data_IF_406747031921
#
_entry.id   IF_406747031921
#
_cell.length_a   1.000
_cell.length_b   1.000
_cell.length_c   1.000
_cell.angle_alpha   90.00
_cell.angle_beta   90.00
_cell.angle_gamma   90.00
#
_symmetry.space_group_name_H-M   'P 1'
#
loop_
_entity.id
_entity.type
_entity.pdbx_description
1 polymer ?
#
# COMPACT_ATOMS: atom_id res chain seq x y z
N UNK A 1 13.23 55.38 15.38
CA UNK A 1 13.01 54.00 15.68
C UNK A 1 13.91 52.96 15.42
N UNK A 2 14.47 51.97 16.48
CA UNK A 2 14.61 51.27 16.49
C UNK A 2 14.54 50.34 16.02
N UNK A 3 15.13 49.50 14.96
CA UNK A 3 15.42 48.71 14.13
C UNK A 3 15.55 47.44 14.88
N UNK A 4 14.67 46.54 16.03
CA UNK A 4 14.94 45.17 16.41
C UNK A 4 14.90 44.13 15.14
N UNK A 5 16.47 44.33 15.41
CA UNK A 5 16.90 42.78 14.51
C UNK A 5 16.94 41.70 15.29
N UNK A 6 15.75 40.37 15.31
CA UNK A 6 15.32 39.57 15.40
C UNK A 6 16.69 38.60 14.85
N UNK A 7 17.02 37.68 15.61
CA UNK A 7 18.12 36.50 15.35
C UNK A 7 17.39 35.45 15.18
N UNK A 8 17.59 35.03 14.10
CA UNK A 8 16.65 33.44 13.46
C UNK A 8 17.20 32.28 14.55
N UNK A 9 18.06 32.66 14.53
CA UNK A 9 18.58 31.06 15.84
C UNK A 9 18.07 31.20 17.14
N UNK A 10 17.60 31.69 17.51
CA UNK A 10 17.20 32.49 19.17
C UNK A 10 15.81 32.52 18.69
N UNK A 11 14.92 31.89 18.44
CA UNK A 11 13.46 31.91 18.10
C UNK A 11 12.66 31.80 19.38
N UNK A 12 13.11 30.41 19.87
CA UNK A 12 12.46 30.07 21.29
C UNK A 12 12.16 31.02 22.45
N UNK A 13 13.19 32.18 22.24
CA UNK A 13 13.39 33.20 23.33
C UNK A 13 11.77 34.48 23.17
N UNK A 14 11.49 34.41 21.68
CA UNK A 14 10.28 34.92 21.31
C UNK A 14 8.45 34.75 21.53
N UNK A 15 8.04 35.14 22.24
CA UNK A 15 6.41 34.72 22.27
C UNK A 15 5.45 35.08 21.10
N UNK A 16 4.89 34.30 20.88
CA UNK A 16 4.42 34.07 19.67
C UNK A 16 3.61 35.21 19.08
N UNK A 17 3.27 36.29 19.57
CA UNK A 17 3.11 37.84 18.88
C UNK A 17 4.11 38.62 18.95
N UNK A 18 5.37 37.82 19.13
CA UNK A 18 6.26 38.96 18.50
C UNK A 18 6.27 38.99 16.95
N UNK A 19 6.89 39.69 16.07
CA UNK A 19 6.90 40.70 14.96
C UNK A 19 6.68 39.76 13.40
N UNK A 20 5.80 40.00 13.08
CA UNK A 20 5.74 38.99 11.68
C UNK A 20 6.14 39.76 10.27
N UNK A 21 7.68 39.78 10.45
CA UNK A 21 8.31 40.12 9.18
C UNK A 21 9.56 39.41 9.13
N UNK A 22 9.00 38.35 7.47
CA UNK A 22 10.64 37.17 7.68
C UNK A 22 9.73 36.11 8.05
N UNK A 23 10.35 35.07 6.96
CA UNK A 23 10.10 33.92 7.14
C UNK A 23 11.50 33.43 8.82
N UNK A 24 10.12 32.59 9.76
CA UNK A 24 11.20 32.21 10.90
C UNK A 24 11.34 30.55 10.84
N UNK A 25 12.30 29.81 10.66
CA UNK A 25 12.93 28.77 10.89
C UNK A 25 13.06 28.36 11.73
N UNK A 26 12.39 26.96 12.34
CA UNK A 26 12.61 26.31 13.20
C UNK A 26 13.68 24.93 13.14
N UNK A 27 14.89 25.23 13.74
CA UNK A 27 15.44 24.01 12.38
C UNK A 27 15.41 23.15 13.92
N UNK A 28 14.84 22.67 14.69
CA UNK A 28 14.88 21.86 15.77
C UNK A 28 13.74 20.60 14.99
N UNK A 29 14.62 19.31 15.14
CA UNK A 29 13.94 18.54 14.53
C UNK A 29 12.83 18.17 15.06
N UNK A 30 11.76 18.21 14.29
CA UNK A 30 9.74 17.53 14.64
C UNK A 30 10.10 16.09 14.60
N UNK A 31 9.77 14.89 16.24
CA UNK A 31 9.50 13.87 16.18
C UNK A 31 8.15 13.88 15.28
N UNK A 32 8.36 12.78 14.34
CA UNK A 32 7.58 11.61 13.82
C UNK A 32 6.58 11.13 14.35
N UNK A 33 5.39 10.36 13.62
CA UNK A 33 5.04 8.94 14.27
C UNK A 33 5.60 7.74 13.41
N UNK A 34 5.95 6.78 13.44
CA UNK A 34 6.48 5.57 13.19
C UNK A 34 5.06 4.99 12.56
N UNK A 35 4.58 4.75 11.46
CA UNK A 35 3.08 4.61 10.78
C UNK A 35 3.55 2.92 10.39
N UNK A 36 4.31 2.63 9.55
CA UNK A 36 4.58 1.61 9.32
C UNK A 36 6.15 1.49 9.03
N UNK A 37 6.89 -0.14 9.40
CA UNK A 37 8.02 -0.40 8.62
C UNK A 37 7.70 -1.86 8.06
N UNK A 38 8.42 -1.47 6.67
CA UNK A 38 8.53 -2.42 6.20
C UNK A 38 9.69 -3.24 5.78
N UNK A 39 10.08 -4.32 5.16
CA UNK A 39 11.01 -4.89 4.59
C UNK A 39 11.15 -4.87 3.52
N UNK A 40 11.70 -3.99 2.52
CA UNK A 40 11.55 -4.27 1.34
C UNK A 40 12.92 -3.97 0.61
N UNK A 41 12.87 -4.13 -0.62
CA UNK A 41 14.26 -4.08 -1.86
C UNK A 41 13.73 -2.76 -2.44
N UNK A 42 13.02 -1.56 -1.98
CA UNK A 42 12.95 -0.40 -2.54
C UNK A 42 14.25 0.11 -1.80
N UNK A 43 14.61 1.30 -3.15
CA UNK A 43 15.99 1.93 -3.09
C UNK A 43 15.12 3.64 -2.37
N UNK A 44 14.11 3.64 -2.63
CA UNK A 44 13.79 4.93 -2.05
C UNK A 44 12.54 4.99 -2.31
N UNK A 45 11.56 5.07 -0.90
CA UNK A 45 9.88 5.88 -1.58
C UNK A 45 10.32 7.03 -1.86
N UNK A 46 9.18 7.15 -2.98
CA UNK A 46 8.84 8.32 -3.55
C UNK A 46 7.26 8.98 -3.52
N UNK A 47 6.60 7.75 -3.33
CA UNK A 47 4.84 8.51 -3.08
C UNK A 47 4.13 7.55 -1.91
N UNK A 48 3.80 7.98 -0.73
CA UNK A 48 2.73 7.42 0.06
C UNK A 48 1.49 8.11 -0.11
N UNK A 49 0.75 7.20 0.06
CA UNK A 49 -0.83 7.35 -0.15
C UNK A 49 -1.56 6.94 0.80
N UNK A 50 -1.88 7.65 1.50
CA UNK A 50 -2.71 7.30 2.74
C UNK A 50 -4.24 6.60 2.43
N UNK A 51 -4.74 5.30 2.33
CA UNK A 51 -5.79 4.34 2.15
C UNK A 51 -6.99 4.54 3.61
N UNK A 52 -7.40 5.70 3.78
CA UNK A 52 -7.94 5.59 5.09
C UNK A 52 -9.01 4.71 5.59
N UNK A 53 -9.80 4.38 4.16
CA UNK A 53 -10.71 3.91 4.33
C UNK A 53 -10.96 2.30 4.76
N UNK A 54 -9.76 1.76 4.33
CA UNK A 54 -9.50 0.69 4.34
C UNK A 54 -8.23 0.26 5.52
N UNK A 55 -7.66 1.48 5.89
CA UNK A 55 -6.50 1.39 6.99
C UNK A 55 -5.27 0.61 6.24
N UNK A 56 -5.09 1.74 5.12
CA UNK A 56 -3.53 0.60 4.44
C UNK A 56 -3.20 1.90 4.19
N UNK A 57 -1.75 1.72 3.63
CA UNK A 57 -1.30 2.66 3.27
C UNK A 57 -0.70 1.82 1.70
N UNK A 58 -0.69 3.23 0.35
CA UNK A 58 0.49 2.82 -0.52
C UNK A 58 1.41 3.09 -0.87
N UNK A 59 2.49 2.55 -0.84
CA UNK A 59 3.53 3.10 -1.02
C UNK A 59 4.40 2.71 -2.27
N UNK A 60 5.01 3.70 -2.98
CA UNK A 60 5.53 3.43 -4.57
C UNK A 60 7.05 3.76 -4.24
N UNK A 61 8.01 3.12 -4.42
CA UNK A 61 9.39 3.10 -4.52
C UNK A 61 10.06 2.98 -5.77
N UNK A 62 10.97 3.52 -5.91
CA UNK A 62 12.21 2.61 -7.33
C UNK A 62 12.85 1.37 -6.60
N UNK A 63 12.66 0.54 -8.31
CA UNK A 63 13.44 -0.56 -7.26
C UNK A 63 13.74 -1.30 -9.22
N UNK A 64 14.99 -1.50 -9.54
CA UNK A 64 15.69 -2.80 -10.67
C UNK A 64 14.96 -1.68 -11.86
N UNK A 65 15.27 0.03 -12.32
CA UNK A 65 14.33 0.14 -13.14
C UNK A 65 13.02 0.39 -13.51
N UNK A 66 12.00 -0.45 -12.46
CA UNK A 66 10.57 0.11 -12.44
C UNK A 66 10.32 1.26 -10.96
N UNK A 67 9.14 1.62 -11.04
CA UNK A 67 8.71 1.64 -9.84
C UNK A 67 7.91 0.81 -9.22
N UNK A 68 8.04 0.06 -8.18
CA UNK A 68 7.50 -1.15 -7.04
C UNK A 68 6.43 -0.11 -6.45
N UNK A 69 5.43 -1.02 -6.24
CA UNK A 69 4.09 -0.55 -5.41
C UNK A 69 3.90 -1.53 -4.23
N UNK A 70 3.52 -1.27 -3.52
CA UNK A 70 3.06 -1.68 -2.13
C UNK A 70 2.25 -1.52 -1.58
N UNK A 71 1.08 -2.17 -1.24
CA UNK A 71 0.11 -2.09 0.05
C UNK A 71 0.47 -2.80 1.44
N UNK A 72 0.54 -1.60 2.42
CA UNK A 72 0.84 -2.57 3.88
C UNK A 72 -0.13 -1.75 4.88
N UNK A 73 -0.33 -2.71 5.65
CA UNK A 73 -1.07 -1.84 6.95
C UNK A 73 -0.89 -0.59 7.49
N UNK A 74 -1.95 0.67 8.00
CA UNK A 74 -1.61 1.47 9.00
C UNK A 74 -1.78 1.13 10.23
N UNK A 75 -1.14 1.12 10.79
CA UNK A 75 -1.30 1.42 12.22
C UNK A 75 -0.85 2.59 12.75
N UNK A 76 -1.80 3.47 13.58
CA UNK A 76 -1.76 4.81 14.50
C UNK A 76 -0.87 4.23 16.27
N UNK A 77 -0.58 2.94 16.01
CA UNK A 77 0.46 2.40 17.48
C UNK A 77 1.81 2.15 16.83
N UNK A 78 2.55 3.02 18.39
CA UNK A 78 3.95 2.46 17.62
C UNK A 78 4.48 1.29 17.09
N UNK A 79 4.75 0.99 16.11
CA UNK A 79 5.11 -0.62 15.43
C UNK A 79 6.59 -0.36 15.81
N UNK A 80 6.84 -1.76 16.90
CA UNK A 80 8.44 -1.99 17.08
C UNK A 80 8.27 -3.45 15.83
N UNK A 81 7.15 -4.07 14.92
CA UNK A 81 7.86 -4.87 14.32
C UNK A 81 7.84 -4.63 12.71
N UNK A 82 7.99 -5.48 11.99
CA UNK A 82 7.62 -5.32 10.19
C UNK A 82 6.53 -5.50 9.88
N UNK A 83 6.08 -4.71 9.31
CA UNK A 83 4.76 -4.71 9.27
C UNK A 83 4.50 -5.54 7.57
N UNK A 84 3.88 -6.45 7.44
CA UNK A 84 3.12 -7.39 6.23
C UNK A 84 3.75 -6.28 5.19
N UNK A 85 3.74 -6.63 3.71
CA UNK A 85 3.41 -6.58 2.45
C UNK A 85 2.10 -7.20 2.11
N UNK A 86 0.82 -6.36 2.15
CA UNK A 86 -0.68 -6.87 2.12
C UNK A 86 -0.25 -7.22 0.38
N UNK A 87 0.38 -6.35 -0.69
CA UNK A 87 -0.14 -6.14 -1.96
C UNK A 87 1.09 -6.15 -2.52
N UNK A 88 1.34 -6.60 -3.60
CA UNK A 88 2.58 -5.74 -4.82
C UNK A 88 2.38 -5.56 -5.97
N UNK A 89 2.63 -4.90 -6.30
CA UNK A 89 3.03 -4.22 -8.25
C UNK A 89 4.24 -3.91 -8.43
N UNK A 90 4.24 -3.66 -10.24
CA UNK A 90 5.56 -3.00 -10.81
C UNK A 90 4.28 -2.21 -12.00
N UNK A 91 5.23 -0.84 -11.93
CA UNK A 91 5.14 0.52 -13.35
C UNK A 91 6.01 0.45 -14.00
N UNK A 92 6.40 0.68 -15.33
CA UNK A 92 7.20 1.46 -15.96
C UNK A 92 6.84 2.29 -16.70
N UNK A 93 6.92 3.40 -16.73
CA UNK A 93 8.45 3.46 -16.66
C UNK A 93 8.49 4.03 -15.16
N UNK A 94 10.27 4.22 -13.95
CA UNK A 94 10.12 5.36 -13.35
C UNK A 94 9.43 6.47 -13.18
N UNK A 95 8.32 7.35 -12.26
CA UNK A 95 7.51 8.58 -12.17
C UNK A 95 7.76 8.40 -10.97
N UNK A 96 8.36 9.80 -10.48
CA UNK A 96 8.05 10.39 -9.09
C UNK A 96 6.10 10.71 -8.82
N UNK A 97 5.32 10.56 -9.53
CA UNK A 97 4.19 10.70 -9.94
C UNK A 97 3.30 9.49 -10.18
N UNK A 98 4.28 8.04 -9.47
CA UNK A 98 3.28 6.97 -10.34
C UNK A 98 1.60 6.43 -10.15
N UNK A 99 1.72 6.76 -8.65
CA UNK A 99 0.03 6.56 -8.64
C UNK A 99 -0.34 7.65 -7.41
N UNK A 100 -1.60 7.91 -7.66
CA UNK A 100 -2.68 8.73 -7.09
C UNK A 100 -3.98 8.15 -6.91
N UNK A 101 -4.59 8.28 -5.35
CA UNK A 101 -5.67 8.02 -4.66
C UNK A 101 -6.82 8.19 -5.83
N UNK A 102 -8.02 8.11 -6.36
CA UNK A 102 -9.07 8.89 -6.40
C UNK A 102 -9.87 9.57 -5.27
N UNK A 103 -11.10 10.37 -5.21
CA UNK A 103 -11.29 11.49 -4.87
C UNK A 103 -12.18 10.26 -3.57
N UNK A 104 -13.21 9.50 -4.11
CA UNK A 104 -13.73 8.24 -2.86
C UNK A 104 -13.18 7.76 -2.10
N UNK A 105 -11.71 7.36 -3.07
CA UNK A 105 -11.26 6.06 -1.74
C UNK A 105 -11.19 4.85 -2.57
N UNK A 106 -11.79 4.56 -3.36
CA UNK A 106 -12.14 3.12 -3.95
C UNK A 106 -11.12 3.13 -4.94
N UNK A 107 -10.51 3.65 -5.95
CA UNK A 107 -9.22 3.11 -6.74
C UNK A 107 -7.87 3.38 -6.62
N UNK A 108 -7.13 3.33 -7.07
CA UNK A 108 -6.05 4.15 -7.10
C UNK A 108 -5.09 4.10 -8.73
N UNK A 109 -4.87 5.26 -9.09
CA UNK A 109 -4.56 5.55 -10.67
C UNK A 109 -2.60 5.28 -10.52
N UNK A 110 -2.71 3.94 -11.50
CA UNK A 110 -1.11 3.57 -11.81
C UNK A 110 -0.73 4.32 -13.13
N UNK A 111 0.49 5.16 -13.19
CA UNK A 111 0.93 5.57 -14.47
C UNK A 111 1.77 4.47 -14.74
N UNK A 112 1.41 4.11 -16.07
CA UNK A 112 2.00 2.61 -16.75
C UNK A 112 2.41 2.89 -17.99
N UNK A 113 3.79 3.37 -18.34
CA UNK A 113 3.75 3.91 -19.76
C UNK A 113 3.53 5.46 -20.11
N UNK A 114 3.04 5.65 -20.97
CA UNK A 114 1.78 6.99 -21.32
C UNK A 114 0.27 6.37 -21.29
N UNK A 115 -0.19 5.62 -20.46
CA UNK A 115 -1.40 5.46 -20.03
C UNK A 115 -1.00 5.04 -18.31
N UNK A 116 -2.49 5.97 -18.01
CA UNK A 116 -3.32 5.89 -16.63
C UNK A 116 -4.00 4.62 -16.52
N UNK A 117 -3.70 3.81 -15.74
CA UNK A 117 -4.22 2.41 -15.46
C UNK A 117 -4.97 2.72 -13.82
N UNK A 118 -6.26 2.27 -13.92
CA UNK A 118 -6.94 2.01 -13.19
C UNK A 118 -6.89 0.85 -12.60
N UNK A 119 -7.12 0.94 -11.05
CA UNK A 119 -6.87 -0.27 -9.86
C UNK A 119 -7.84 -0.24 -9.13
N UNK A 120 -9.17 -0.72 -9.21
CA UNK A 120 -9.83 -0.66 -7.87
C UNK A 120 -9.89 -0.91 -6.92
N UNK A 121 -9.88 -0.40 -5.71
CA UNK A 121 -9.48 -0.95 -4.42
C UNK A 121 -10.10 -2.55 -3.69
N UNK A 122 -10.30 -3.71 -4.90
CA UNK A 122 -11.18 -5.06 -4.20
C UNK A 122 -10.22 -5.80 -3.96
N UNK A 123 -10.60 -6.33 -3.62
CA UNK A 123 -9.89 -8.23 -3.43
C UNK A 123 -9.59 -8.91 -5.11
N UNK A 124 -10.82 -8.58 -5.84
CA UNK A 124 -10.59 -9.25 -7.03
C UNK A 124 -9.53 -8.45 -8.08
N UNK A 125 -9.96 -6.93 -7.86
CA UNK A 125 -8.40 -6.15 -8.74
C UNK A 125 -7.02 -6.17 -7.91
N UNK A 126 -6.97 -6.37 -7.22
CA UNK A 126 -5.56 -6.17 -6.03
C UNK A 126 -4.83 -7.89 -6.28
N UNK A 127 -5.90 -9.14 -5.92
CA UNK A 127 -5.80 -10.29 -6.17
C UNK A 127 -6.29 -11.24 -7.59
N UNK A 128 -5.36 -11.43 -8.29
CA UNK A 128 -6.08 -11.99 -9.26
C UNK A 128 -5.91 -14.00 -8.83
N UNK A 129 -4.83 -13.93 -8.36
CA UNK A 129 -4.83 -15.96 -8.41
C UNK A 129 -4.85 -15.87 -6.72
N UNK A 130 -4.97 -17.39 -6.38
CA UNK A 130 -5.22 -17.84 -4.47
C UNK A 130 -3.26 -17.39 -3.95
N UNK A 131 -2.39 -17.51 -5.05
CA UNK A 131 -1.21 -17.61 -4.81
C UNK A 131 -0.48 -16.08 -4.48
N UNK A 132 -0.98 -15.03 -5.37
CA UNK A 132 -0.77 -13.15 -5.02
C UNK A 132 -1.53 -13.27 -3.59
N UNK A 133 -2.67 -13.55 -2.98
CA UNK A 133 -3.37 -13.60 -1.95
C UNK A 133 -2.40 -14.37 -0.98
N UNK A 134 -1.62 -15.16 -1.42
CA UNK A 134 -1.25 -16.28 -0.33
C UNK A 134 0.21 -15.40 0.24
N UNK A 135 0.65 -14.12 -0.24
CA UNK A 135 1.89 -13.53 -0.30
C UNK A 135 1.53 -12.50 0.70
N UNK A 136 0.23 -12.35 1.57
CA UNK A 136 -0.11 -10.98 2.42
C UNK A 136 -1.47 -10.66 2.27
N UNK A 137 -2.40 -11.14 1.05
CA UNK A 137 -3.78 -10.56 1.35
C UNK A 137 -4.77 -10.99 1.94
N UNK A 138 -4.24 -12.32 2.83
CA UNK A 138 -5.37 -12.99 3.74
C UNK A 138 -5.31 -12.06 5.35
N UNK A 139 -4.31 -11.32 5.00
CA UNK A 139 -4.49 -9.75 6.17
C UNK A 139 -5.30 -8.63 5.55
N UNK A 140 -5.03 -8.62 4.59
CA UNK A 140 -5.40 -7.18 4.29
C UNK A 140 -7.09 -6.88 4.96
N UNK A 141 -6.94 -5.70 5.23
CA UNK A 141 -8.33 -5.22 5.98
C UNK A 141 -9.06 -5.39 5.14
N UNK A 142 -9.31 -5.79 3.69
CA UNK A 142 -10.33 -5.87 2.74
C UNK A 142 -11.06 -6.70 3.11
N UNK A 143 -10.05 -7.88 3.87
CA UNK A 143 -11.29 -9.20 4.23
C UNK A 143 -10.98 -10.86 2.81
N UNK A 144 -9.80 -10.32 2.28
CA UNK A 144 -9.87 -11.12 1.21
C UNK A 144 -10.18 -12.55 1.15
N UNK A 145 -10.99 -13.05 0.29
CA UNK A 145 -11.07 -14.46 0.65
C UNK A 145 -11.23 -15.09 -0.64
N UNK A 146 -10.67 -16.06 -1.07
CA UNK A 146 -10.53 -16.93 -2.14
C UNK A 146 -11.43 -17.84 -1.96
N UNK A 147 -12.89 -18.21 -3.27
CA UNK A 147 -13.85 -19.06 -3.43
C UNK A 147 -13.65 -20.08 -4.51
N UNK A 148 -13.82 -20.70 -4.29
CA UNK A 148 -13.74 -22.14 -5.40
C UNK A 148 -14.39 -23.08 -4.87
N UNK A 149 -15.51 -23.11 -6.06
CA UNK A 149 -16.56 -23.86 -5.98
C UNK A 149 -16.63 -24.27 -7.62
N UNK A 150 -17.59 -25.83 -8.10
CA UNK A 150 -17.34 -26.74 -8.59
C UNK A 150 -17.57 -25.75 -10.57
N UNK A 151 -17.85 -24.19 -10.56
CA UNK A 151 -18.22 -23.85 -11.78
C UNK A 151 -17.01 -22.50 -11.84
N UNK A 152 -16.54 -21.85 -10.63
CA UNK A 152 -15.64 -21.35 -10.88
C UNK A 152 -14.52 -20.53 -9.58
N UNK A 153 -13.83 -20.35 -10.02
CA UNK A 153 -12.70 -19.88 -8.82
C UNK A 153 -11.96 -18.01 -8.97
N UNK A 154 -12.53 -17.61 -7.95
CA UNK A 154 -12.74 -16.30 -7.98
C UNK A 154 -12.18 -15.64 -6.46
N UNK A 155 -11.93 -14.18 -6.44
CA UNK A 155 -11.79 -13.48 -5.13
C UNK A 155 -12.67 -12.49 -5.17
N UNK A 156 -13.29 -12.68 -3.93
CA UNK A 156 -14.19 -11.83 -3.16
C UNK A 156 -13.79 -11.11 -2.11
N UNK A 157 -14.62 -10.45 -1.28
CA UNK A 157 -14.66 -10.11 -0.39
C UNK A 157 -15.66 -10.71 0.78
N UNK A 158 -15.12 -10.97 2.37
CA UNK A 158 -15.95 -11.98 2.78
C UNK A 158 -17.50 -11.42 3.57
N UNK A 159 -17.71 -10.09 2.92
CA UNK A 159 -18.84 -9.18 3.29
C UNK A 159 -19.68 -9.42 1.76
N UNK A 160 -19.11 -9.67 0.91
CA UNK A 160 -20.04 -9.43 -0.38
C UNK A 160 -21.05 -10.78 -0.73
N UNK A 161 -22.25 -9.92 -0.85
CA UNK A 161 -23.45 -11.05 -1.04
C UNK A 161 -23.29 -11.95 -2.16
N UNK A 162 -22.12 -12.28 -2.45
CA UNK A 162 -21.66 -13.35 -3.28
C UNK A 162 -21.72 -14.72 -2.13
N UNK A 163 -22.67 -15.55 -2.65
CA UNK A 163 -22.50 -16.92 -1.62
C UNK A 163 -21.54 -17.94 -1.89
N UNK A 164 -20.32 -17.52 -1.17
CA UNK A 164 -19.29 -18.37 -1.57
C UNK A 164 -19.63 -19.41 -0.26
N UNK A 165 -19.69 -20.51 -1.07
CA UNK A 165 -20.38 -22.09 0.10
C UNK A 165 -18.72 -22.03 0.90
N UNK A 166 -17.96 -22.40 0.49
CA UNK A 166 -16.64 -22.73 1.28
C UNK A 166 -15.24 -21.55 1.01
N UNK A 167 -15.56 -20.61 1.40
CA UNK A 167 -14.12 -19.98 1.61
C UNK A 167 -12.76 -20.28 2.20
N UNK A 168 -11.80 -20.25 1.38
CA UNK A 168 -10.46 -20.22 1.84
C UNK A 168 -10.03 -18.93 2.35
N UNK A 169 -9.71 -19.40 3.62
CA UNK A 169 -8.90 -18.12 4.10
C UNK A 169 -7.23 -18.10 4.83
N UNK A 170 -6.38 -19.06 4.40
CA UNK A 170 -5.05 -19.22 5.05
C UNK A 170 -4.12 -19.75 4.34
N UNK A 171 -4.33 -20.90 3.55
CA UNK A 171 -4.09 -22.20 2.31
C UNK A 171 -4.65 -22.28 0.69
N UNK A 172 -3.87 -21.65 -0.38
CA UNK A 172 -4.22 -22.05 -1.68
C UNK A 172 -4.30 -23.59 -1.79
N UNK A 173 -5.08 -24.02 -2.26
CA UNK A 173 -5.84 -25.48 -3.05
C UNK A 173 -4.28 -25.79 -3.68
N UNK A 174 -3.71 -26.65 -4.16
CA UNK A 174 -2.95 -26.82 -4.88
C UNK A 174 -3.21 -27.21 -6.11
N UNK A 175 -2.49 -26.96 -7.29
CA UNK A 175 -2.98 -26.74 -8.12
C UNK A 175 -2.28 -27.94 -8.76
N UNK A 176 -3.48 -28.85 -9.80
CA UNK A 176 -3.41 -29.79 -10.30
C UNK A 176 -3.22 -29.77 -11.87
N UNK A 177 -2.25 -30.77 -12.17
CA UNK A 177 -1.88 -30.50 -14.13
C UNK A 177 -2.10 -32.34 -13.92
N UNK A 178 -3.01 -32.34 -15.43
CA UNK A 178 -3.01 -33.64 -16.22
C UNK A 178 -2.44 -33.41 -16.88
N UNK A 179 -1.19 -34.46 -16.43
CA UNK A 179 0.36 -34.69 -17.54
C UNK A 179 -0.47 -35.62 -18.47
N UNK A 180 -0.88 -35.91 -19.72
CA UNK A 180 -1.17 -37.02 -20.70
C UNK A 180 -1.97 -38.04 -19.63
N UNK A 181 -2.81 -38.59 -20.53
CA UNK A 181 -4.11 -39.88 -20.61
C UNK A 181 -3.57 -40.88 -19.38
N UNK A 182 -2.70 -40.61 -17.92
CA UNK A 182 -2.21 -41.52 -16.98
C UNK A 182 -1.85 -41.12 -16.02
N UNK A 183 -1.49 -39.25 -16.09
CA UNK A 183 -0.57 -38.94 -14.95
C UNK A 183 -0.93 -37.90 -14.14
N UNK A 184 -1.45 -38.15 -12.81
CA UNK A 184 -2.18 -36.49 -12.34
C UNK A 184 -0.95 -36.10 -11.28
N UNK A 185 -0.34 -34.74 -11.65
CA UNK A 185 0.64 -33.79 -11.07
C UNK A 185 0.11 -33.04 -10.30
N UNK A 186 0.49 -33.24 -9.16
CA UNK A 186 -0.02 -32.52 -7.48
C UNK A 186 1.36 -31.28 -7.73
N UNK A 187 0.97 -30.04 -7.76
CA UNK A 187 2.18 -29.15 -7.39
C UNK A 187 1.84 -28.31 -6.10
N UNK A 188 2.58 -28.47 -4.87
CA UNK A 188 2.36 -27.82 -3.65
C UNK A 188 3.59 -26.23 -4.06
#
# INVERSE_FOLDING_TARGET
DVQRVYENCNLHEYFGRSYRYGWLEDFRPFNGISVANVDTDLENIISVIPDELHGALFLAGYGRGSTILLRVPWSLEQQTSLSPILWSGESFPQSRFSISLDKSGDAVFILNGTVVAVMYITCSDLYKTCEELSQGGWMDPLSCVWCADEQRQVMVTLDDELPCTSPITRVCPPTVYHVGFSYLTILR
#
